data_IF_136635641979
#
_entry.id   IF_136635641979
#
_cell.length_a   1.000
_cell.length_b   1.000
_cell.length_c   1.000
_cell.angle_alpha   90.00
_cell.angle_beta   90.00
_cell.angle_gamma   90.00
#
_symmetry.space_group_name_H-M   'P 1'
#
loop_
_entity.id
_entity.type
_entity.pdbx_description
1 polymer ?
#
# COMPACT_ATOMS: atom_id res chain seq x y z
N UNK A 1 4.92 -14.00 -0.78
CA UNK A 1 3.25 -12.87 -0.66
C UNK A 1 2.65 -12.22 -1.61
N UNK A 2 3.94 -11.26 -1.79
CA UNK A 2 3.24 -10.31 -2.79
C UNK A 2 2.80 -10.96 -4.29
N UNK A 3 3.09 -12.33 -5.07
CA UNK A 3 2.59 -12.93 -6.33
C UNK A 3 1.29 -13.73 -5.46
N UNK A 4 1.03 -14.21 -4.39
CA UNK A 4 -0.32 -14.92 -3.52
C UNK A 4 -1.48 -13.37 -3.66
N UNK A 5 -0.99 -12.33 -3.11
CA UNK A 5 -2.25 -11.79 -3.39
C UNK A 5 -2.34 -11.39 -4.91
N UNK A 6 -1.03 -10.82 -5.83
CA UNK A 6 -1.71 -10.69 -7.17
C UNK A 6 -2.28 -11.13 -7.92
N UNK A 7 -2.00 -13.18 -8.03
CA UNK A 7 -2.45 -13.71 -8.58
C UNK A 7 -4.29 -13.88 -7.93
N UNK A 8 -4.51 -13.91 -7.04
CA UNK A 8 -6.18 -13.42 -6.71
C UNK A 8 -6.68 -12.06 -6.87
N UNK A 9 -5.60 -11.06 -6.72
CA UNK A 9 -6.31 -10.08 -7.76
C UNK A 9 -6.71 -9.38 -9.29
N UNK A 10 -8.25 -9.24 -9.25
CA UNK A 10 -8.57 -8.94 -10.73
C UNK A 10 -8.12 -7.81 -11.39
N UNK A 11 -8.04 -8.17 -12.66
CA UNK A 11 -7.43 -6.53 -13.65
C UNK A 11 -7.91 -5.37 -12.87
N UNK A 12 -7.11 -4.45 -13.40
CA UNK A 12 -7.09 -3.17 -12.48
C UNK A 12 -7.69 -3.12 -11.43
N UNK A 13 -7.23 -4.15 -10.77
CA UNK A 13 -7.45 -4.33 -9.29
C UNK A 13 -6.39 -3.51 -8.42
N UNK A 14 -6.55 -2.86 -6.81
CA UNK A 14 -5.92 -1.90 -6.92
C UNK A 14 -5.37 -2.29 -5.47
N UNK A 15 -4.34 -2.19 -4.93
CA UNK A 15 -3.14 -2.74 -3.48
C UNK A 15 -3.16 -1.55 -2.89
N UNK A 16 -3.91 -1.40 -1.92
CA UNK A 16 -3.61 -0.61 -0.98
C UNK A 16 -2.47 -1.37 0.33
N UNK A 17 -1.03 -0.67 0.47
CA UNK A 17 -0.03 -1.19 1.59
C UNK A 17 -0.32 0.19 2.85
N UNK A 18 -0.36 -0.08 4.18
CA UNK A 18 0.31 0.78 5.19
C UNK A 18 1.07 0.32 6.22
N UNK A 19 2.09 1.25 6.96
CA UNK A 19 2.19 0.79 7.97
C UNK A 19 3.08 2.27 8.73
N UNK A 20 3.24 1.75 9.99
CA UNK A 20 3.65 2.78 11.02
C UNK A 20 5.50 3.05 11.04
N UNK A 21 5.88 1.92 10.42
CA UNK A 21 7.35 1.66 10.40
C UNK A 21 7.72 1.90 9.40
N UNK A 22 8.98 2.47 9.45
CA UNK A 22 9.63 3.37 8.33
C UNK A 22 10.46 1.70 7.60
N UNK A 23 11.27 1.54 7.82
CA UNK A 23 12.83 0.35 7.40
C UNK A 23 11.79 -0.46 6.75
N UNK A 24 10.16 -0.99 7.41
CA UNK A 24 9.54 -2.06 6.84
C UNK A 24 8.93 -1.45 5.83
N UNK A 25 8.30 -0.41 5.75
CA UNK A 25 7.39 0.25 4.89
C UNK A 25 8.55 0.59 3.61
N UNK A 26 9.80 1.12 3.60
CA UNK A 26 9.98 0.72 2.26
C UNK A 26 10.48 -0.83 1.98
N UNK A 27 11.17 -2.03 2.91
CA UNK A 27 11.18 -3.09 2.42
C UNK A 27 10.19 -3.56 1.69
N UNK A 28 8.80 -3.85 2.35
CA UNK A 28 7.47 -3.82 1.73
C UNK A 28 7.01 -3.11 0.70
N UNK A 29 7.01 -1.97 0.25
CA UNK A 29 6.82 -1.31 -1.04
C UNK A 29 7.68 -1.80 -2.24
N UNK A 30 9.01 -2.14 -1.57
CA UNK A 30 10.21 -2.46 -2.77
C UNK A 30 10.08 -3.78 -3.36
N UNK A 31 8.90 -4.60 -2.53
CA UNK A 31 8.60 -6.18 -3.04
C UNK A 31 7.77 -5.74 -3.82
N UNK A 32 6.42 -4.49 -4.01
CA UNK A 32 5.43 -4.62 -4.46
C UNK A 32 5.79 -3.84 -5.70
N UNK A 33 6.83 -3.11 -5.97
CA UNK A 33 7.23 -2.53 -7.07
C UNK A 33 8.31 -3.42 -8.01
N UNK A 34 8.82 -4.24 -7.63
CA UNK A 34 9.59 -5.41 -8.24
C UNK A 34 9.04 -6.18 -9.09
N UNK A 35 7.44 -5.99 -8.47
CA UNK A 35 6.30 -7.22 -9.42
C UNK A 35 6.34 -6.25 -10.28
N UNK A 36 6.18 -6.60 -11.98
CA UNK A 36 6.47 -6.44 -12.99
C UNK A 36 4.57 -6.11 -13.48
N UNK A 37 4.13 -6.56 -12.76
CA UNK A 37 2.11 -7.00 -13.13
C UNK A 37 1.75 -5.54 -12.36
N UNK A 38 2.40 -4.51 -10.89
CA UNK A 38 2.01 -3.98 -10.58
C UNK A 38 2.52 -2.17 -10.93
N UNK A 39 1.60 -1.62 -10.69
CA UNK A 39 1.95 0.25 -11.33
C UNK A 39 2.05 0.61 -9.71
N UNK A 40 2.74 1.65 -9.87
CA UNK A 40 2.24 2.58 -8.65
C UNK A 40 1.27 3.84 -9.31
N UNK A 41 0.67 3.77 -8.38
CA UNK A 41 -0.59 5.09 -7.82
C UNK A 41 0.21 5.72 -7.01
N UNK A 42 0.12 7.21 -7.96
CA UNK A 42 0.30 8.32 -7.08
C UNK A 42 -0.76 8.75 -5.87
N UNK A 43 -0.31 8.73 -4.12
CA UNK A 43 -1.40 9.10 -3.16
C UNK A 43 -0.73 9.87 -2.30
N UNK A 44 -1.52 11.05 -2.17
CA UNK A 44 -0.87 11.50 -0.82
C UNK A 44 -1.40 11.79 0.32
N UNK A 45 -2.71 10.97 0.32
CA UNK A 45 -3.27 10.52 2.04
C UNK A 45 -4.31 9.18 1.66
N UNK A 46 -4.01 9.09 2.99
CA UNK A 46 -5.51 7.56 2.91
C UNK A 46 -6.70 7.71 1.61
N UNK A 47 -6.52 7.02 0.16
CA UNK A 47 -7.82 7.15 0.13
C UNK A 47 -9.35 6.67 0.15
N UNK A 48 -9.23 5.93 1.68
CA UNK A 48 -10.66 5.78 2.27
C UNK A 48 -11.43 6.31 2.71
N UNK A 49 -12.48 6.66 3.18
CA UNK A 49 -13.25 7.70 3.79
C UNK A 49 -13.11 7.32 5.49
N UNK A 50 -12.65 6.42 5.89
CA UNK A 50 -12.74 5.85 7.29
C UNK A 50 -11.06 5.55 7.70
N UNK A 51 -10.25 5.89 8.48
CA UNK A 51 -8.84 5.74 9.13
C UNK A 51 -8.68 4.15 10.17
N UNK A 52 -7.90 3.56 9.74
CA UNK A 52 -8.14 2.02 11.15
C UNK A 52 -7.82 2.75 12.32
N UNK A 53 -8.13 2.35 13.24
CA UNK A 53 -7.69 2.33 14.18
C UNK A 53 -6.14 2.74 14.89
N UNK A 54 -5.52 2.17 14.54
CA UNK A 54 -4.23 2.10 14.20
C UNK A 54 -3.24 3.41 13.90
N UNK A 55 -3.83 3.72 12.31
CA UNK A 55 -3.56 4.78 11.31
C UNK A 55 -4.27 6.11 12.90
N UNK A 56 -5.40 5.92 13.24
CA UNK A 56 -5.82 7.48 14.19
C UNK A 56 -4.69 7.50 15.22
N UNK A 57 -4.35 6.43 15.58
CA UNK A 57 -3.77 6.63 17.06
C UNK A 57 -2.00 6.76 17.05
N UNK A 58 -1.50 7.12 15.91
CA UNK A 58 -0.27 6.81 15.46
C UNK A 58 0.09 8.40 14.53
N UNK A 59 -1.16 9.20 14.47
CA UNK A 59 -1.66 9.94 13.74
C UNK A 59 -1.54 11.20 14.73
N UNK A 60 -2.30 11.04 16.42
CA UNK A 60 -3.11 11.64 17.01
C UNK A 60 -1.41 11.86 17.82
N UNK A 61 -0.24 11.31 17.93
CA UNK A 61 0.74 11.36 18.21
C UNK A 61 1.80 12.51 17.07
N UNK A 62 1.35 12.56 16.72
CA UNK A 62 2.03 13.53 15.28
C UNK A 62 2.95 12.73 14.38
N UNK A 63 3.08 11.38 14.24
CA UNK A 63 3.99 10.38 13.68
C UNK A 63 3.26 9.97 12.38
N UNK A 64 4.37 9.59 12.00
CA UNK A 64 4.28 9.16 10.46
C UNK A 64 3.58 7.79 10.24
N UNK A 65 2.77 7.68 8.83
CA UNK A 65 2.22 6.30 8.60
C UNK A 65 2.69 6.14 7.16
N UNK A 66 3.16 5.34 6.50
CA UNK A 66 3.51 5.49 5.64
C UNK A 66 2.90 4.37 4.42
N UNK A 67 2.79 4.97 3.54
CA UNK A 67 1.69 4.38 2.47
C UNK A 67 2.14 4.28 0.79
N UNK A 68 1.62 3.14 0.19
CA UNK A 68 1.51 3.18 -1.43
C UNK A 68 0.48 2.47 -1.65
N UNK A 69 0.42 2.80 -2.83
CA UNK A 69 -0.97 2.11 -3.91
C UNK A 69 -0.40 1.49 -5.10
N UNK A 70 -0.60 0.63 -5.15
CA UNK A 70 -0.72 0.03 -6.82
C UNK A 70 -1.79 -0.78 -7.55
N UNK A 71 -1.23 -0.86 -9.14
CA UNK A 71 -3.14 -1.19 -9.36
C UNK A 71 -2.40 -2.44 -10.67
N UNK A 72 -3.00 -3.35 -10.44
CA UNK A 72 -2.25 -4.21 -11.25
C UNK A 72 -2.72 -3.91 -13.12
N UNK A 73 -1.78 -3.98 -13.86
CA UNK A 73 -1.93 -4.23 -15.59
C UNK A 73 -3.03 -4.99 -15.74
N UNK A 74 -3.77 -4.37 -17.04
CA UNK A 74 -4.49 -5.21 -17.74
C UNK A 74 -3.99 -6.61 -18.30
N UNK A 75 -3.89 -7.31 -18.55
CA UNK A 75 -3.34 -8.62 -19.33
C UNK A 75 -3.61 -8.55 -20.81
#
# INVERSE_FOLDING_TARGET
>A
LVDAVVTKLADSGRIFVQTDIEFLAEEMFELFRSNKTLQKVEITKNPFPVKTEREIAVEDKELPVFRSMFIKAKA
#
